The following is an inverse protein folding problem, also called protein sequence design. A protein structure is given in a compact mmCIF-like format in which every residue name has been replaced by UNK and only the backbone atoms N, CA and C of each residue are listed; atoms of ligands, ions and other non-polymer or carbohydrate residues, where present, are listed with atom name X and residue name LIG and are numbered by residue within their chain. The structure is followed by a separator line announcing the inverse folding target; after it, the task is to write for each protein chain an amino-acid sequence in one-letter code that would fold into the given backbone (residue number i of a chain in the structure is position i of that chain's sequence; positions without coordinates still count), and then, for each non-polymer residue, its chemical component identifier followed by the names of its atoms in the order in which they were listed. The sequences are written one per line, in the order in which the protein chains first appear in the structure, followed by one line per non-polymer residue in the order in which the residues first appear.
data_IF_966440176979
#
_entry.id   IF_966440176979
#
_cell.length_a   1.000
_cell.length_b   1.000
_cell.length_c   1.000
_cell.angle_alpha   90.00
_cell.angle_beta   90.00
_cell.angle_gamma   90.00
#
_symmetry.space_group_name_H-M   'P 1'
#
loop_
_entity.id
_entity.type
_entity.pdbx_description
1 polymer ?
#
# COMPACT_ATOMS: atom_id res chain seq x y z
N UNK A 1 -56.47 -51.44 -16.63
CA UNK A 1 -57.60 -50.53 -16.58
C UNK A 1 -56.30 -49.49 -15.87
N UNK A 2 -56.64 -47.89 -16.36
CA UNK A 2 -56.79 -46.72 -16.01
C UNK A 2 -54.76 -46.23 -15.65
N UNK A 3 -53.99 -45.68 -16.09
CA UNK A 3 -54.00 -44.02 -16.59
C UNK A 3 -53.08 -43.47 -16.05
N UNK A 4 -52.34 -42.56 -16.64
CA UNK A 4 -52.40 -41.33 -17.06
C UNK A 4 -51.13 -40.92 -17.54
N UNK A 5 -51.15 -39.98 -19.18
CA UNK A 5 -49.75 -39.54 -19.40
C UNK A 5 -49.57 -38.13 -18.26
N UNK A 6 -48.02 -37.85 -19.04
CA UNK A 6 -47.25 -36.82 -17.97
C UNK A 6 -46.52 -36.28 -18.55
N UNK A 7 -46.67 -34.90 -19.39
CA UNK A 7 -46.06 -34.21 -20.62
C UNK A 7 -45.36 -33.84 -20.03
N UNK A 8 -43.89 -33.60 -20.80
CA UNK A 8 -42.84 -32.20 -20.98
C UNK A 8 -43.00 -30.80 -21.07
N UNK A 9 -42.86 -30.07 -20.22
CA UNK A 9 -42.71 -28.49 -19.94
C UNK A 9 -41.13 -28.71 -20.18
N UNK A 10 -40.90 -28.18 -21.34
CA UNK A 10 -40.07 -27.78 -21.72
C UNK A 10 -40.05 -26.07 -21.27
N UNK A 11 -39.40 -25.63 -19.76
CA UNK A 11 -39.30 -24.54 -19.74
C UNK A 11 -38.16 -23.81 -20.50
N UNK A 12 -38.32 -22.98 -21.37
CA UNK A 12 -37.18 -21.75 -22.09
C UNK A 12 -36.92 -20.96 -20.60
N UNK A 13 -36.44 -21.20 -20.28
CA UNK A 13 -35.32 -20.55 -19.58
C UNK A 13 -34.54 -19.47 -19.95
N UNK A 14 -35.15 -18.37 -20.65
CA UNK A 14 -34.81 -17.23 -21.13
C UNK A 14 -33.42 -16.39 -20.09
N UNK A 15 -32.67 -16.63 -20.81
CA UNK A 15 -31.17 -16.88 -20.37
C UNK A 15 -31.27 -15.02 -20.15
N UNK A 16 -30.87 -14.77 -18.81
CA UNK A 16 -31.00 -12.96 -18.18
C UNK A 16 -29.58 -12.62 -19.12
N UNK A 17 -29.61 -11.18 -19.62
CA UNK A 17 -28.27 -10.45 -20.24
C UNK A 17 -27.01 -10.53 -19.39
N UNK A 18 -26.19 -11.25 -19.65
CA UNK A 18 -25.03 -10.76 -18.94
C UNK A 18 -24.08 -9.51 -18.63
N UNK A 19 -24.87 -8.87 -17.38
CA UNK A 19 -24.86 -7.45 -17.63
C UNK A 19 -23.36 -7.63 -16.64
N UNK A 20 -22.57 -8.60 -17.04
CA UNK A 20 -20.82 -8.61 -16.10
C UNK A 20 -20.00 -7.28 -16.52
N UNK A 21 -20.13 -7.04 -18.38
CA UNK A 21 -18.99 -6.43 -18.00
C UNK A 21 -19.09 -4.84 -18.62
N UNK A 22 -20.22 -4.09 -18.97
CA UNK A 22 -20.94 -2.75 -18.22
C UNK A 22 -20.03 -1.65 -17.70
N UNK A 23 -19.82 -2.36 -16.27
CA UNK A 23 -19.70 -1.56 -15.14
C UNK A 23 -17.44 -1.16 -14.74
N UNK A 24 -17.32 -0.89 -15.72
CA UNK A 24 -16.02 -0.71 -15.55
C UNK A 24 -15.50 0.90 -15.27
N UNK A 25 -16.45 1.43 -16.60
CA UNK A 25 -16.34 2.81 -16.35
C UNK A 25 -17.27 3.88 -16.23
N UNK A 26 -18.53 3.46 -16.02
CA UNK A 26 -19.74 4.29 -15.44
C UNK A 26 -19.89 4.79 -14.03
N UNK A 27 -19.55 3.19 -13.29
CA UNK A 27 -20.43 3.54 -11.58
C UNK A 27 -19.75 3.90 -10.45
N UNK A 28 -18.47 5.43 -11.06
CA UNK A 28 -18.14 5.69 -9.95
C UNK A 28 -18.58 6.54 -9.27
N UNK A 29 -18.13 7.47 -8.21
CA UNK A 29 -19.25 8.18 -7.32
C UNK A 29 -18.40 9.94 -7.91
N UNK A 30 -19.13 10.77 -8.36
CA UNK A 30 -18.94 12.42 -8.61
C UNK A 30 -18.54 12.73 -7.30
N UNK A 31 -17.23 13.52 -7.10
CA UNK A 31 -17.26 14.07 -6.15
C UNK A 31 -17.12 15.60 -5.82
N UNK A 32 -17.53 16.44 -5.08
CA UNK A 32 -17.70 17.74 -4.65
C UNK A 32 -15.73 18.06 -4.55
N UNK A 33 -15.78 19.61 -4.28
CA UNK A 33 -14.71 20.06 -4.24
C UNK A 33 -13.98 19.45 -2.89
N UNK A 34 -14.57 19.73 -1.36
CA UNK A 34 -14.41 19.38 -0.41
C UNK A 34 -14.07 17.54 -0.10
N UNK A 35 -14.88 16.71 -1.09
CA UNK A 35 -14.64 15.43 -0.12
C UNK A 35 -13.10 14.68 -1.64
N UNK A 36 -13.28 15.23 -2.96
CA UNK A 36 -12.20 15.36 -3.34
C UNK A 36 -10.70 15.88 -2.66
N UNK A 37 -10.52 17.08 -1.84
CA UNK A 37 -9.56 17.67 -0.99
C UNK A 37 -9.55 16.68 -0.24
N UNK A 38 -10.47 15.89 0.94
CA UNK A 38 -10.44 15.42 2.02
C UNK A 38 -9.80 13.97 1.52
N UNK A 39 -10.11 13.24 0.44
CA UNK A 39 -9.35 11.79 -0.04
C UNK A 39 -8.40 12.38 -0.65
N UNK A 40 -7.54 13.33 -1.31
CA UNK A 40 -6.44 13.93 -1.51
C UNK A 40 -5.74 13.94 -0.15
N UNK A 41 -5.87 14.27 0.89
CA UNK A 41 -4.88 14.81 2.19
C UNK A 41 -5.37 13.43 2.66
N UNK A 42 -5.81 12.31 3.01
CA UNK A 42 -5.70 10.67 3.08
C UNK A 42 -4.89 10.15 2.08
N UNK A 43 -4.50 10.13 0.96
CA UNK A 43 -3.37 10.04 0.28
C UNK A 43 -2.16 10.54 0.26
N UNK A 44 -2.26 11.39 0.39
CA UNK A 44 -1.16 12.24 1.29
C UNK A 44 -0.57 11.64 2.48
N UNK A 45 -1.57 11.41 3.76
CA UNK A 45 -1.09 10.69 4.67
C UNK A 45 -0.67 9.32 4.47
N UNK A 46 -0.87 8.64 3.64
CA UNK A 46 -0.82 7.33 2.91
C UNK A 46 1.00 7.29 2.20
N UNK A 47 1.17 8.48 1.33
CA UNK A 47 2.27 8.55 0.82
C UNK A 47 3.25 8.68 1.87
N UNK A 48 2.67 9.99 2.77
CA UNK A 48 3.81 10.15 3.91
C UNK A 48 4.34 9.16 4.62
N UNK A 49 3.42 8.48 4.97
CA UNK A 49 3.87 7.22 5.91
C UNK A 49 4.54 6.43 5.26
N UNK A 50 4.25 6.31 4.15
CA UNK A 50 5.34 5.24 3.01
C UNK A 50 6.71 5.99 3.50
N UNK A 51 6.70 7.44 2.59
CA UNK A 51 7.88 7.78 3.16
C UNK A 51 9.08 7.95 4.25
N UNK A 52 8.37 8.09 5.38
CA UNK A 52 9.00 7.87 6.64
C UNK A 52 9.05 6.27 6.93
N UNK A 53 8.61 5.51 6.11
CA UNK A 53 8.70 4.05 7.00
C UNK A 53 10.39 3.56 5.81
N UNK A 54 9.85 4.19 4.46
CA UNK A 54 11.15 4.01 3.35
C UNK A 54 12.04 4.61 3.88
N UNK A 55 12.39 6.08 4.17
CA UNK A 55 13.34 6.92 4.57
C UNK A 55 14.18 6.30 5.26
N UNK A 56 13.83 5.84 6.87
CA UNK A 56 13.98 5.34 7.49
C UNK A 56 14.36 3.99 7.37
N UNK A 57 13.94 3.16 7.03
CA UNK A 57 14.60 1.79 6.45
C UNK A 57 15.78 2.11 5.34
N UNK A 58 15.65 2.08 4.34
CA UNK A 58 16.98 3.01 2.95
C UNK A 58 18.07 3.35 3.69
N UNK A 59 17.90 4.19 4.99
CA UNK A 59 18.65 4.86 6.26
C UNK A 59 19.95 4.06 6.54
N UNK A 60 18.50 3.07 7.38
CA UNK A 60 19.55 1.81 8.05
C UNK A 60 20.34 1.00 7.12
N UNK A 61 19.58 0.25 6.16
CA UNK A 61 19.75 -0.58 5.03
C UNK A 61 21.14 -0.30 4.24
N UNK A 62 20.98 1.35 3.65
CA UNK A 62 22.42 1.46 2.86
C UNK A 62 23.86 1.84 3.90
N UNK A 63 23.44 2.53 5.29
CA UNK A 63 24.43 2.42 5.69
C UNK A 63 25.06 1.17 5.88
N UNK A 64 24.05 0.17 6.69
CA UNK A 64 24.80 -1.44 6.49
C UNK A 64 25.71 -2.00 5.27
N UNK A 65 25.09 -0.97 4.04
CA UNK A 65 26.02 -1.15 2.78
C UNK A 65 27.21 0.00 2.83
N UNK A 66 27.30 0.80 3.69
CA UNK A 66 28.66 1.88 3.41
C UNK A 66 28.56 2.48 2.20
N UNK A 67 27.17 3.10 1.86
CA UNK A 67 27.10 3.83 0.61
C UNK A 67 28.09 3.58 -0.98
N UNK A 68 28.53 2.59 -0.44
CA UNK A 68 29.30 2.17 -1.67
C UNK A 68 28.97 2.98 -3.27
N UNK A 69 27.87 2.85 -3.58
CA UNK A 69 27.52 3.26 -4.97
C UNK A 69 26.65 4.68 -4.48
N UNK A 70 27.29 5.42 -5.24
CA UNK A 70 26.23 6.66 -5.16
C UNK A 70 24.63 7.44 -4.75
N UNK A 71 24.59 5.94 -5.97
CA UNK A 71 22.90 5.94 -6.42
C UNK A 71 21.91 5.41 -5.01
N UNK A 72 22.88 4.71 -3.94
CA UNK A 72 22.14 4.69 -2.51
C UNK A 72 21.76 6.17 -2.03
N UNK A 73 21.98 6.87 -2.16
CA UNK A 73 21.55 8.18 -1.55
C UNK A 73 20.15 8.85 -2.35
N UNK A 74 19.60 8.26 -3.13
CA UNK A 74 19.23 8.43 -4.00
C UNK A 74 17.28 8.06 -3.60
N UNK A 75 16.78 6.93 -2.70
CA UNK A 75 15.88 6.44 -2.20
C UNK A 75 15.64 7.65 -1.12
N UNK A 76 17.07 7.73 -0.13
CA UNK A 76 16.50 9.09 1.10
C UNK A 76 16.33 10.47 0.79
N UNK A 77 17.52 10.94 -0.32
CA UNK A 77 16.51 12.11 -1.20
C UNK A 77 15.24 12.33 -1.78
N UNK A 78 14.76 11.36 -2.29
CA UNK A 78 13.52 11.03 -3.17
C UNK A 78 12.41 10.80 -1.76
N UNK A 79 13.01 9.92 -0.79
CA UNK A 79 11.63 9.72 0.27
C UNK A 79 11.60 10.80 1.01
N UNK A 80 12.62 11.87 1.01
CA UNK A 80 12.27 13.46 2.32
C UNK A 80 11.71 13.76 1.35
N UNK A 81 11.92 14.48 -0.09
CA UNK A 81 10.91 15.29 -0.62
C UNK A 81 9.60 14.97 -0.95
N UNK A 82 9.08 13.58 -0.84
CA UNK A 82 7.87 13.11 -0.97
C UNK A 82 7.21 13.23 0.53
N UNK A 83 8.27 13.08 1.70
CA UNK A 83 7.58 13.05 3.23
C UNK A 83 7.22 14.47 3.29
N UNK A 84 8.05 15.16 2.59
CA UNK A 84 7.70 17.15 2.60
C UNK A 84 6.91 17.60 1.83
N UNK A 85 6.61 16.75 1.04
CA UNK A 85 5.56 17.08 -0.47
C UNK A 85 4.18 16.48 0.55
N UNK A 86 4.05 15.35 1.02
CA UNK A 86 3.04 14.62 1.96
C UNK A 86 2.65 15.52 3.01
N UNK A 87 3.54 16.38 4.24
CA UNK A 87 3.45 17.05 5.21
C UNK A 87 3.04 18.56 4.39
N UNK A 88 3.45 18.88 3.58
CA UNK A 88 2.74 20.16 2.84
C UNK A 88 0.73 19.54 1.89
N UNK A 89 0.92 18.39 1.71
CA UNK A 89 -0.25 17.79 1.04
C UNK A 89 -0.79 17.76 2.18
N UNK A 90 -1.01 17.46 3.63
CA UNK A 90 -1.98 17.30 4.57
C UNK A 90 -2.26 18.09 4.94
N UNK A 91 -1.62 19.26 4.65
CA UNK A 91 -1.95 20.85 5.56
C UNK A 91 -2.83 21.81 4.81
N UNK A 92 -2.53 21.54 2.77
CA UNK A 92 -3.42 21.95 2.01
C UNK A 92 -4.42 21.83 1.53
N UNK A 93 -5.59 23.02 1.80
CA UNK A 93 -6.70 22.69 1.51
C UNK A 93 -7.64 23.44 0.25
N UNK A 94 -6.62 23.67 -0.47
CA UNK A 94 -6.53 24.19 -1.92
C UNK A 94 -7.37 22.72 -2.97
N UNK A 95 -7.99 23.01 -3.88
CA UNK A 95 -8.76 22.10 -4.84
C UNK A 95 -8.07 22.13 -5.93
N UNK A 96 -6.71 22.53 -5.88
CA UNK A 96 -6.02 22.85 -7.03
C UNK A 96 -4.74 21.87 -6.90
N UNK A 97 -3.62 20.77 -8.06
CA UNK A 97 -2.83 20.51 -7.81
C UNK A 97 -1.57 21.04 -7.65
N UNK A 98 -0.63 20.36 -7.20
CA UNK A 98 0.57 21.64 -6.90
C UNK A 98 1.59 20.93 -7.40
N UNK A 99 2.32 21.13 -8.50
CA UNK A 99 3.58 21.09 -9.45
C UNK A 99 4.56 20.43 -9.18
N UNK A 100 5.08 21.26 -8.11
CA UNK A 100 5.94 20.51 -7.18
C UNK A 100 6.01 19.47 -6.00
N UNK A 101 4.77 19.19 -6.06
CA UNK A 101 4.26 17.79 -4.83
C UNK A 101 4.59 17.07 -6.08
N UNK A 102 4.09 17.34 -7.62
CA UNK A 102 3.45 16.20 -8.76
C UNK A 102 4.97 15.91 -9.10
N UNK A 103 5.76 16.95 -9.01
CA UNK A 103 6.99 16.45 -9.66
C UNK A 103 8.02 15.31 -8.37
N UNK A 104 7.63 15.52 -7.04
CA UNK A 104 7.87 15.02 -5.88
C UNK A 104 8.12 13.93 -5.92
N UNK A 105 6.33 13.65 -6.48
CA UNK A 105 5.61 12.09 -6.07
C UNK A 105 6.52 11.09 -7.28
N UNK A 106 6.92 12.29 -8.68
CA UNK A 106 6.70 11.39 -9.61
C UNK A 106 8.27 11.02 -9.59
N UNK A 107 9.49 11.43 -9.10
CA UNK A 107 10.52 11.17 -9.14
C UNK A 107 10.83 10.26 -7.87
N UNK A 108 9.64 10.32 -6.50
CA UNK A 108 10.14 9.12 -5.61
C UNK A 108 9.47 8.02 -6.63
N UNK A 109 8.20 7.93 -7.37
CA UNK A 109 7.56 6.73 -8.12
C UNK A 109 8.63 6.17 -8.64
N UNK A 110 9.35 7.04 -9.39
CA UNK A 110 9.93 6.50 -10.68
C UNK A 110 11.87 6.07 -9.82
N UNK A 111 12.07 6.27 -8.76
CA UNK A 111 12.93 6.01 -8.05
C UNK A 111 13.06 4.70 -7.32
N UNK A 112 11.96 4.29 -6.68
CA UNK A 112 10.72 3.24 -5.99
C UNK A 112 11.39 2.39 -7.55
N UNK A 113 10.68 2.45 -8.64
CA UNK A 113 10.94 1.22 -9.74
C UNK A 113 11.99 1.19 -9.65
N UNK A 114 13.09 2.37 -10.21
CA UNK A 114 14.69 1.72 -10.60
C UNK A 114 15.26 1.32 -9.44
N UNK A 115 15.04 1.45 -8.30
CA UNK A 115 15.62 0.81 -7.22
C UNK A 115 14.96 -0.60 -7.09
N UNK A 116 13.71 -0.87 -7.38
CA UNK A 116 13.14 -2.13 -7.61
C UNK A 116 14.23 -3.50 -8.31
N UNK A 117 14.45 -2.17 -9.87
CA UNK A 117 14.99 -3.26 -10.60
C UNK A 117 16.29 -3.69 -10.08
N UNK A 118 17.03 -2.64 -9.54
CA UNK A 118 18.55 -2.52 -9.37
C UNK A 118 18.72 -3.72 -8.18
N UNK A 119 17.87 -3.57 -7.04
CA UNK A 119 18.04 -4.35 -6.06
C UNK A 119 17.65 -5.95 -6.38
N UNK A 120 16.41 -6.29 -7.05
CA UNK A 120 16.47 -7.39 -8.00
C UNK A 120 17.79 -7.96 -8.85
N UNK A 121 18.26 -7.52 -9.47
CA UNK A 121 19.72 -7.38 -10.58
C UNK A 121 20.66 -7.69 -9.31
N UNK A 122 20.72 -7.33 -8.43
CA UNK A 122 22.31 -7.54 -7.30
C UNK A 122 21.19 -8.47 -6.16
N UNK A 123 20.16 -8.90 -6.90
CA UNK A 123 20.35 -10.32 -5.64
C UNK A 123 19.90 -11.77 -6.35
N UNK A 124 19.97 -11.46 -7.98
CA UNK A 124 19.98 -12.57 -8.93
C UNK A 124 21.79 -12.18 -9.58
N UNK A 125 22.50 -11.54 -8.88
CA UNK A 125 23.85 -11.79 -9.58
C UNK A 125 24.63 -12.49 -8.53
N UNK A 126 24.21 -12.79 -7.20
CA UNK A 126 25.14 -13.28 -5.75
C UNK A 126 25.09 -14.63 -6.24
N UNK A 127 26.14 -15.40 -5.79
CA UNK A 127 26.44 -16.76 -5.85
C UNK A 127 25.15 -17.00 -5.21
N UNK A 128 24.51 -18.62 -6.12
CA UNK A 128 22.97 -18.93 -5.52
C UNK A 128 21.99 -18.49 -5.73
N UNK A 129 21.90 -17.04 -6.30
CA UNK A 129 20.61 -16.52 -7.35
C UNK A 129 19.39 -16.19 -5.93
N UNK A 130 18.20 -16.53 -6.57
CA UNK A 130 17.41 -16.60 -5.81
C UNK A 130 16.90 -17.75 -4.87
N UNK A 131 18.45 -17.80 -3.50
CA UNK A 131 17.85 -18.95 -2.55
C UNK A 131 17.60 -18.17 -0.92
N UNK A 132 16.89 -18.86 -0.58
CA UNK A 132 17.06 -18.29 1.43
C UNK A 132 18.13 -17.54 1.74
N UNK A 133 19.17 -18.14 1.37
CA UNK A 133 20.50 -17.19 2.24
C UNK A 133 20.41 -15.60 1.66
N UNK A 134 20.28 -15.43 0.07
CA UNK A 134 20.13 -13.88 -0.69
C UNK A 134 19.25 -13.06 -0.08
N UNK A 135 17.82 -13.84 -0.08
CA UNK A 135 16.31 -13.33 0.10
C UNK A 135 16.57 -12.80 2.08
N UNK A 136 16.89 -13.19 2.32
CA UNK A 136 17.19 -13.20 4.11
C UNK A 136 18.73 -12.03 4.57
N UNK A 137 19.35 -12.31 3.77
CA UNK A 137 20.78 -11.23 4.38
C UNK A 137 20.76 -10.11 2.65
N UNK A 138 20.09 -10.32 1.82
CA UNK A 138 20.35 -9.54 0.15
C UNK A 138 19.72 -8.16 0.66
N UNK A 139 19.73 -7.50 -0.49
CA UNK A 139 18.88 -6.11 -0.86
C UNK A 139 18.00 -5.81 -0.47
N UNK A 140 16.96 -5.83 0.63
CA UNK A 140 15.20 -5.44 0.75
C UNK A 140 14.56 -5.33 -0.97
N UNK A 141 13.57 -5.93 -0.94
CA UNK A 141 13.06 -5.34 -2.40
C UNK A 141 11.55 -4.84 -1.90
N UNK A 142 10.98 -5.00 -0.75
CA UNK A 142 10.00 -4.28 -0.39
C UNK A 142 10.02 -2.87 -0.24
N UNK A 143 11.65 -2.01 0.12
CA UNK A 143 11.59 -0.54 0.14
C UNK A 143 11.52 0.01 -1.13
N UNK A 144 12.28 -0.44 -2.17
CA UNK A 144 11.82 0.39 -3.23
C UNK A 144 10.32 0.28 -3.47
N UNK A 145 9.96 -0.94 -3.76
CA UNK A 145 8.61 -0.79 -3.80
C UNK A 145 7.80 0.24 -2.97
N UNK A 146 7.51 0.55 -1.80
CA UNK A 146 6.86 1.01 -0.73
C UNK A 146 7.51 2.45 -1.38
N UNK A 147 8.76 2.74 -1.66
CA UNK A 147 8.78 4.25 -2.34
C UNK A 147 8.19 3.87 -3.62
N UNK A 148 8.26 3.46 -4.58
CA UNK A 148 7.28 3.48 -5.62
C UNK A 148 5.64 3.59 -5.23
N UNK A 149 5.11 2.78 -4.66
CA UNK A 149 3.81 3.16 -3.64
C UNK A 149 4.10 4.83 -3.01
N UNK A 150 4.96 5.24 -2.39
CA UNK A 150 4.73 6.11 -1.64
C UNK A 150 4.83 7.18 -3.00
N UNK A 151 5.00 7.35 -4.15
CA UNK A 151 4.84 8.36 -4.83
C UNK A 151 3.99 8.24 -5.74
N UNK A 152 3.65 6.90 -5.83
CA UNK A 152 1.99 6.50 -6.86
C UNK A 152 1.10 6.98 -5.93
N UNK A 153 0.54 7.09 -4.44
CA UNK A 153 -0.29 7.64 -3.66
C UNK A 153 -0.09 9.30 -3.86
N UNK A 154 0.95 9.66 -3.64
CA UNK A 154 1.01 11.31 -3.49
C UNK A 154 0.55 11.73 -4.87
N UNK A 155 0.95 11.15 -6.08
CA UNK A 155 0.97 11.64 -6.90
C UNK A 155 -0.67 11.16 -7.53
N UNK A 156 -1.14 10.53 -7.61
CA UNK A 156 -2.60 10.12 -7.10
C UNK A 156 -3.48 10.75 -6.31
N UNK A 157 -2.80 11.67 -5.35
CA UNK A 157 -3.56 12.58 -4.49
C UNK A 157 -3.91 13.98 -5.07
N UNK A 158 -2.47 14.12 -6.01
CA UNK A 158 -2.82 15.55 -6.63
C UNK A 158 -3.84 15.34 -8.22
N UNK A 159 -3.79 14.23 -8.62
CA UNK A 159 -5.19 13.59 -9.76
C UNK A 159 -6.03 13.89 -9.24
N UNK A 160 -6.58 13.43 -7.78
CA UNK A 160 -7.66 13.62 -7.20
C UNK A 160 -7.78 14.92 -6.96
N UNK A 161 -7.01 15.64 -6.60
CA UNK A 161 -6.71 17.44 -5.80
C UNK A 161 -7.91 18.15 -6.80
N UNK A 162 -6.83 17.98 -8.55
CA UNK A 162 -7.19 18.57 -9.28
C UNK A 162 -8.10 18.20 -9.94
N UNK A 163 -9.12 17.16 -9.96
CA UNK A 163 -9.89 17.16 -10.58
C UNK A 163 -11.30 18.00 -10.43
N UNK A 164 -11.74 17.94 -11.88
CA UNK A 164 -13.09 19.23 -11.77
C UNK A 164 -14.32 19.06 -10.92
N UNK A 165 -14.28 19.82 -9.84
CA UNK A 165 -16.08 19.00 -9.41
C UNK A 165 -16.92 18.76 -10.24
N UNK A 166 -17.74 17.21 -9.34
CA UNK A 166 -18.95 16.84 -9.97
C UNK A 166 -18.15 15.54 -11.16
N UNK A 167 -17.30 15.55 -11.20
CA UNK A 167 -15.86 14.66 -12.01
C UNK A 167 -16.08 13.23 -11.12
N UNK A 168 -15.67 11.90 -11.40
CA UNK A 168 -15.02 11.41 -11.41
C UNK A 168 -13.52 11.72 -11.41
N UNK A 169 -12.76 11.02 -10.36
CA UNK A 169 -11.24 11.48 -10.44
C UNK A 169 -10.46 10.48 -11.01
N UNK A 170 -9.90 10.41 -12.01
CA UNK A 170 -9.28 9.41 -12.70
C UNK A 170 -7.78 9.60 -13.22
N UNK A 171 -6.95 7.99 -13.40
CA UNK A 171 -5.72 7.90 -13.38
C UNK A 171 -5.94 7.21 -14.93
N UNK A 172 -5.13 7.59 -16.22
CA UNK A 172 -5.03 6.55 -17.60
C UNK A 172 -6.69 5.95 -17.55
N UNK A 173 -7.44 7.10 -17.25
CA UNK A 173 -9.28 7.28 -17.59
C UNK A 173 -9.56 6.15 -16.98
N UNK A 174 -9.26 5.66 -15.98
CA UNK A 174 -9.66 4.28 -14.73
C UNK A 174 -9.96 5.32 -13.74
N UNK A 175 -10.91 5.24 -12.62
CA UNK A 175 -11.75 5.47 -11.67
C UNK A 175 -10.26 4.99 -10.43
N UNK A 176 -10.10 6.74 -9.86
CA UNK A 176 -8.86 6.58 -8.88
C UNK A 176 -9.27 6.31 -7.53
N UNK A 177 -10.29 5.88 -7.35
CA UNK A 177 -10.65 5.10 -5.92
C UNK A 177 -10.24 3.50 -6.84
N UNK A 178 -10.43 2.80 -7.87
CA UNK A 178 -10.36 1.73 -7.99
C UNK A 178 -8.62 1.58 -8.33
N UNK A 179 -8.48 1.99 -8.79
CA UNK A 179 -6.54 2.12 -8.77
C UNK A 179 -6.02 2.09 -7.67
N UNK A 180 -6.17 3.16 -6.40
CA UNK A 180 -5.90 3.32 -5.42
C UNK A 180 -6.24 1.67 -4.95
N UNK A 181 -7.37 1.55 -4.62
CA UNK A 181 -7.84 -0.03 -3.94
C UNK A 181 -6.88 -0.96 -4.31
N UNK A 182 -6.77 -1.13 -5.87
CA UNK A 182 -6.06 -2.43 -6.21
C UNK A 182 -4.74 -2.22 -6.12
N UNK A 183 -3.76 -1.15 -6.14
CA UNK A 183 -2.34 -0.98 -5.20
C UNK A 183 -2.27 -0.83 -4.16
N UNK A 184 -3.40 -0.68 -3.12
CA UNK A 184 -3.59 -0.86 -1.83
C UNK A 184 -2.95 -2.56 -1.85
N UNK A 185 -4.42 -3.01 -1.84
CA UNK A 185 -4.27 -4.54 -1.81
C UNK A 185 -3.06 -5.11 -2.42
N UNK A 186 -2.38 -5.28 -3.62
CA UNK A 186 -1.26 -5.40 -4.18
C UNK A 186 -0.30 -5.12 -3.48
N UNK A 187 -0.05 -3.94 -2.70
CA UNK A 187 0.79 -3.02 -1.41
C UNK A 187 1.35 -4.01 -0.41
N UNK A 188 0.13 -4.27 -0.25
CA UNK A 188 0.17 -4.93 1.06
C UNK A 188 -0.36 -6.49 0.84
N UNK A 189 -0.09 -7.26 -0.12
CA UNK A 189 0.44 -8.59 -0.21
C UNK A 189 1.72 -8.42 -0.29
N UNK A 190 2.12 -7.57 -1.20
CA UNK A 190 3.87 -7.26 -0.97
C UNK A 190 4.51 -7.35 0.34
N UNK A 191 3.55 -5.94 1.02
CA UNK A 191 4.51 -6.20 2.60
C UNK A 191 4.33 -7.57 3.46
N UNK A 192 2.91 -8.15 3.56
CA UNK A 192 2.99 -9.39 3.87
C UNK A 192 4.31 -10.41 3.42
N UNK A 193 4.41 -10.58 1.93
CA UNK A 193 5.17 -11.35 1.67
C UNK A 193 6.60 -11.15 2.44
N UNK A 194 6.95 -9.99 2.69
CA UNK A 194 8.33 -9.78 3.21
C UNK A 194 8.22 -9.71 4.85
N UNK A 195 7.15 -9.49 5.21
CA UNK A 195 7.16 -9.76 7.05
C UNK A 195 7.13 -11.22 7.17
N UNK A 196 6.66 -11.80 5.99
CA UNK A 196 6.94 -13.74 5.87
C UNK A 196 7.97 -13.86 5.88
N UNK A 197 8.59 -13.54 5.00
CA UNK A 197 10.06 -13.96 4.63
C UNK A 197 10.68 -13.42 6.10
N UNK A 198 10.64 -12.40 6.85
CA UNK A 198 11.77 -11.97 7.62
C UNK A 198 11.53 -12.29 8.77
N UNK A 199 10.50 -12.60 8.96
CA UNK A 199 9.82 -13.39 10.05
C UNK A 199 9.94 -14.51 10.05
N UNK A 200 9.84 -15.41 9.56
CA UNK A 200 10.61 -16.90 8.99
C UNK A 200 12.21 -16.81 9.02
N UNK A 201 12.75 -16.21 8.39
CA UNK A 201 14.09 -15.60 9.27
C UNK A 201 14.21 -16.05 10.98
N UNK A 202 13.56 -15.41 11.62
CA UNK A 202 13.36 -15.31 12.81
C UNK A 202 12.49 -15.85 13.39
N UNK A 203 12.14 -17.25 13.05
CA UNK A 203 11.51 -18.24 13.24
C UNK A 203 10.10 -18.46 13.81
N UNK A 204 9.59 -16.99 13.50
CA UNK A 204 8.07 -16.71 14.10
C UNK A 204 8.32 -16.82 16.22
N UNK A 205 9.41 -16.87 16.55
CA UNK A 205 9.31 -16.76 17.70
C UNK A 205 8.23 -16.34 18.99
N UNK A 206 7.56 -15.05 18.65
CA UNK A 206 6.65 -14.97 19.25
C UNK A 206 5.01 -15.24 18.37
N UNK A 207 4.12 -15.72 19.09
CA UNK A 207 3.16 -15.06 17.95
C UNK A 207 2.47 -13.91 17.54
N UNK A 208 2.92 -12.94 18.07
CA UNK A 208 1.96 -11.63 17.59
C UNK A 208 3.06 -11.55 16.37
N UNK A 209 4.01 -12.43 15.86
CA UNK A 209 4.66 -12.53 14.40
C UNK A 209 3.47 -13.19 13.39
N UNK A 210 2.58 -13.55 13.77
CA UNK A 210 2.10 -14.27 12.76
C UNK A 210 0.50 -13.05 12.36
N UNK A 211 -0.04 -12.40 13.15
CA UNK A 211 -0.67 -10.86 12.93
C UNK A 211 -0.54 -10.27 12.06
N UNK A 212 0.94 -9.84 11.02
CA UNK A 212 1.60 -9.12 10.14
C UNK A 212 1.33 -10.28 8.51
N UNK A 213 0.90 -11.53 8.95
CA UNK A 213 1.02 -12.31 7.85
C UNK A 213 -0.22 -13.09 7.52
N UNK A 214 -1.58 -12.85 8.75
CA UNK A 214 -3.06 -13.26 8.58
C UNK A 214 -3.47 -12.42 8.53
N UNK A 215 -3.41 -11.05 8.79
CA UNK A 215 -4.77 -9.75 9.14
C UNK A 215 -4.66 -9.21 7.71
N UNK A 216 -3.17 -8.59 7.10
CA UNK A 216 -3.77 -7.68 6.50
C UNK A 216 -3.83 -8.82 4.72
N UNK A 217 -3.67 -9.67 4.38
CA UNK A 217 -4.25 -10.38 3.53
C UNK A 217 -6.00 -10.33 3.25
N UNK A 218 -6.20 -10.52 4.84
CA UNK A 218 -7.76 -10.12 4.23
C UNK A 218 -8.11 -8.65 4.21
N UNK A 219 -7.36 -8.12 4.51
CA UNK A 219 -7.68 -6.52 4.10
C UNK A 219 -7.25 -6.57 2.90
N UNK A 220 -6.22 -6.94 1.78
CA UNK A 220 -5.65 -6.64 0.74
C UNK A 220 -7.28 -7.62 -0.11
N UNK A 221 -7.91 -8.86 0.14
CA UNK A 221 -9.23 -9.33 0.10
C UNK A 221 -10.30 -8.63 -0.34
N UNK A 222 -10.19 -7.70 0.57
CA UNK A 222 -11.75 -7.03 1.41
C UNK A 222 -11.64 -5.34 0.23
N UNK A 223 -10.15 -4.74 0.22
CA UNK A 223 -9.82 -3.90 -0.72
C UNK A 223 -10.01 -3.97 -1.98
N UNK A 224 -9.51 -4.83 -2.53
CA UNK A 224 -9.30 -5.75 -4.05
C UNK A 224 -10.61 -5.95 -4.71
N UNK A 225 -11.37 -6.54 -3.40
CA UNK A 225 -12.87 -6.95 -3.74
C UNK A 225 -14.13 -5.40 -3.74
N UNK A 226 -13.52 -4.30 -3.38
CA UNK A 226 -14.07 -3.20 -3.52
C UNK A 226 -13.86 -2.85 -4.45
N UNK A 227 -12.56 -3.05 -5.04
CA UNK A 227 -11.82 -2.52 -6.17
C UNK A 227 -12.91 -2.72 -7.16
N UNK A 228 -13.70 -3.78 -7.48
CA UNK A 228 -13.71 -4.54 -8.58
C UNK A 228 -15.75 -4.47 -8.48
N UNK A 229 -16.43 -4.19 -7.34
CA UNK A 229 -17.61 -4.09 -7.03
C UNK A 229 -18.34 -2.88 -7.07
N UNK A 230 -19.56 -2.60 -7.30
CA UNK A 230 -20.80 -1.27 -7.06
C UNK A 230 -20.10 -0.13 -5.73
N UNK A 231 -20.35 0.94 -6.17
CA UNK A 231 -20.40 1.63 -4.82
C UNK A 231 -21.36 2.02 -4.00
N UNK A 232 -20.87 1.55 -2.76
CA UNK A 232 -21.73 1.02 -1.19
C UNK A 232 -20.75 1.20 -0.27
N UNK A 233 -21.36 1.56 0.63
CA UNK A 233 -20.50 1.26 2.36
C UNK A 233 -19.63 -0.08 2.32
N UNK A 234 -18.59 -0.05 3.22
CA UNK A 234 -18.11 -1.59 3.49
C UNK A 234 -17.72 -0.93 4.65
N UNK A 235 -18.06 -0.81 5.63
CA UNK A 235 -17.99 -0.51 7.29
C UNK A 235 -16.89 -1.34 7.84
N UNK A 236 -17.13 -3.39 6.86
CA UNK A 236 -16.29 -4.21 7.21
C UNK A 236 -14.96 -3.88 6.97
N UNK A 237 -14.86 -3.64 5.64
CA UNK A 237 -13.54 -3.49 4.84
C UNK A 237 -13.08 -2.22 5.91
N UNK A 238 -13.59 -1.79 5.88
CA UNK A 238 -12.97 0.02 6.96
C UNK A 238 -12.49 -0.39 7.86
N UNK A 239 -13.07 -1.07 8.84
CA UNK A 239 -12.95 -2.00 10.26
C UNK A 239 -11.73 -2.58 10.16
N UNK A 240 -11.63 -3.31 8.89
CA UNK A 240 -9.90 -4.10 8.62
C UNK A 240 -9.10 -3.21 8.14
N UNK A 241 -9.21 -2.51 7.27
CA UNK A 241 -8.13 -1.42 7.39
C UNK A 241 -7.79 -0.62 8.58
N UNK A 242 -8.88 -0.22 9.42
CA UNK A 242 -7.98 0.63 10.80
C UNK A 242 -7.58 -0.42 11.33
N UNK A 243 -7.70 -2.07 11.53
CA UNK A 243 -6.94 -2.76 12.31
C UNK A 243 -5.38 -3.07 11.84
N UNK A 244 -5.59 -2.85 10.22
CA UNK A 244 -4.53 -3.21 9.55
C UNK A 244 -3.37 -1.72 9.68
N UNK A 245 -4.10 -0.54 10.42
CA UNK A 245 -3.46 0.52 9.95
C UNK A 245 -2.59 0.77 12.01
N UNK A 246 -3.74 0.04 13.07
CA UNK A 246 -3.26 0.20 14.42
C UNK A 246 -2.32 -1.18 14.34
N UNK A 247 -2.11 -2.61 13.51
CA UNK A 247 -1.04 -3.40 13.91
C UNK A 247 0.15 -2.67 13.28
N UNK A 248 0.26 -1.93 11.87
CA UNK A 248 1.57 -1.31 11.78
C UNK A 248 2.29 0.01 12.85
N UNK A 249 1.12 0.46 13.62
CA UNK A 249 1.41 1.41 14.86
C UNK A 249 2.61 0.64 15.85
N UNK A 250 1.30 0.06 16.55
CA UNK A 250 1.61 -1.10 17.30
C UNK A 250 2.95 -2.52 16.91
N UNK A 251 3.31 -2.72 15.55
CA UNK A 251 4.75 -3.47 15.71
C UNK A 251 5.68 -2.71 15.51
N UNK A 252 5.73 -1.18 15.26
CA UNK A 252 6.85 -0.41 15.67
C UNK A 252 7.45 -0.68 17.74
N UNK A 253 6.34 -1.03 18.35
CA UNK A 253 6.57 -1.00 19.45
C UNK A 253 6.58 -2.48 19.87
N UNK A 254 6.67 -3.58 19.19
CA UNK A 254 7.15 -4.85 19.60
C UNK A 254 8.13 -5.13 18.37
N UNK A 255 8.68 -4.12 17.68
CA UNK A 255 10.38 -4.63 16.96
C UNK A 255 11.04 -3.36 17.87
N UNK A 256 10.90 -2.61 18.74
CA UNK A 256 11.14 -1.86 20.04
C UNK A 256 11.85 -2.52 20.87
N UNK A 257 10.71 -3.12 21.31
CA UNK A 257 10.84 -4.16 22.65
C UNK A 257 11.70 -5.16 21.92
N UNK A 258 11.75 -5.86 21.04
CA UNK A 258 12.65 -7.06 20.48
C UNK A 258 14.13 -6.19 20.33
N UNK A 259 14.38 -5.20 20.22
CA UNK A 259 15.86 -4.40 20.23
C UNK A 259 16.03 -4.29 21.11
N UNK A 260 14.89 -4.26 22.67
CA UNK A 260 15.30 -4.16 23.81
C UNK A 260 16.00 -5.11 24.31
N UNK A 261 15.54 -6.51 24.25
CA UNK A 261 16.05 -7.60 24.39
C UNK A 261 17.32 -8.08 24.02
N UNK A 262 18.10 -7.51 23.31
CA UNK A 262 18.89 -8.07 22.31
C UNK A 262 20.16 -7.57 23.35
N UNK A 263 21.10 -8.17 23.44
CA UNK A 263 22.44 -7.75 24.24
C UNK A 263 22.67 -6.48 23.67
N UNK A 264 22.93 -5.84 25.22
CA UNK A 264 23.04 -4.16 25.55
C UNK A 264 22.05 -3.51 25.42
N UNK A 265 20.83 -4.22 24.79
CA UNK A 265 19.78 -3.76 24.60
C UNK A 265 19.81 -1.77 23.60
N UNK A 266 19.02 -1.19 24.56
CA UNK A 266 19.21 0.38 23.75
C UNK A 266 20.38 0.92 23.82
N UNK A 267 21.00 0.31 24.66
CA UNK A 267 22.46 0.88 24.84
C UNK A 267 23.47 0.70 23.89
N UNK A 268 22.86 -0.39 23.22
CA UNK A 268 23.87 -0.92 21.81
C UNK A 268 23.46 -0.65 20.60
N UNK A 269 22.56 0.47 20.97
CA UNK A 269 21.64 1.02 19.60
C UNK A 269 22.26 0.80 17.73
N UNK A 270 23.41 1.29 18.04
CA UNK A 270 24.19 0.98 16.51
C UNK A 270 24.09 -0.59 16.28
N UNK A 271 24.42 -1.29 16.31
CA UNK A 271 24.25 -2.87 16.25
C UNK A 271 23.17 -3.10 16.54
N UNK A 272 22.19 -2.86 17.40
CA UNK A 272 20.95 -3.60 17.42
C UNK A 272 19.61 -2.78 16.57
N UNK A 273 20.05 -1.92 16.00
CA UNK A 273 19.10 -1.25 15.06
C UNK A 273 19.69 -1.77 13.65
N UNK A 274 20.45 -2.25 13.22
CA UNK A 274 21.12 -2.84 12.56
C UNK A 274 20.76 -4.96 12.26
N UNK A 275 21.33 -5.46 13.02
CA UNK A 275 20.90 -6.75 13.02
C UNK A 275 19.48 -6.75 13.88
N UNK A 276 18.53 -6.26 14.39
CA UNK A 276 17.49 -6.59 14.88
C UNK A 276 16.48 -6.43 14.35
N UNK A 277 15.30 -6.51 14.96
CA UNK A 277 13.65 -6.40 14.24
C UNK A 277 13.86 -5.27 13.58
N UNK A 278 13.26 -4.70 12.15
CA UNK A 278 13.64 -3.62 11.38
C UNK A 278 11.96 -2.60 11.82
N UNK A 279 12.70 -1.85 13.03
CA UNK A 279 11.80 -0.72 13.38
C UNK A 279 10.72 -0.11 12.33
N UNK A 280 11.29 0.26 11.42
CA UNK A 280 11.01 1.13 10.07
C UNK A 280 9.84 0.48 9.17
N UNK A 281 9.51 -0.83 9.57
CA UNK A 281 8.73 -1.72 8.75
C UNK A 281 7.28 -1.94 8.85
N UNK A 282 7.27 -1.68 9.87
CA UNK A 282 5.66 -2.25 10.40
C UNK A 282 5.18 -0.88 9.82
N UNK A 283 5.16 0.73 9.81
CA UNK A 283 5.02 1.49 9.46
C UNK A 283 4.27 1.55 8.25
N UNK A 284 4.73 0.55 6.77
CA UNK A 284 3.99 0.85 5.83
C UNK A 284 3.07 -0.74 5.69
N UNK A 285 2.54 -0.93 6.64
CA UNK A 285 1.07 -1.47 6.93
C UNK A 285 -0.11 -0.43 6.93
N UNK A 286 0.72 0.54 7.94
CA UNK A 286 -0.45 1.71 7.95
C UNK A 286 -0.31 2.71 6.90
N UNK A 287 0.91 2.85 6.32
CA UNK A 287 0.11 3.28 4.71
C UNK A 287 -0.51 3.17 4.12
N UNK A 288 -0.02 1.74 3.89
CA UNK A 288 -1.24 1.03 2.83
C UNK A 288 -2.60 1.20 3.47
N UNK A 289 -2.99 0.64 4.45
CA UNK A 289 -4.26 1.09 5.11
C UNK A 289 -4.97 2.09 5.07
N UNK A 290 -4.00 3.12 5.09
CA UNK A 290 -4.46 4.83 5.15
C UNK A 290 -5.27 4.83 3.59
N UNK A 291 -4.05 4.50 2.56
CA UNK A 291 -4.58 4.31 1.48
C UNK A 291 -5.54 3.51 0.80
N UNK A 292 -5.75 2.27 1.59
CA UNK A 292 -7.29 1.84 1.65
C UNK A 292 -7.99 2.52 1.70
N UNK A 293 -8.19 3.24 2.93
CA UNK A 293 -9.35 4.28 3.34
C UNK A 293 -9.77 5.37 3.08
N UNK A 294 -8.61 5.75 2.13
CA UNK A 294 -8.66 7.28 0.97
C UNK A 294 -9.95 6.50 0.54
N UNK A 295 -9.10 5.24 -0.60
CA UNK A 295 -9.63 4.36 -1.88
C UNK A 295 -11.30 4.32 -1.57
N UNK A 296 -11.65 4.18 -0.12
CA UNK A 296 -13.17 3.97 0.55
C UNK A 296 -13.59 4.94 -0.05
N UNK A 297 -13.35 6.00 0.51
CA UNK A 297 -14.11 7.44 -0.06
C UNK A 297 -14.04 7.68 -1.23
N UNK A 298 -13.26 7.47 -2.03
CA UNK A 298 -13.27 7.19 -3.59
C UNK A 298 -14.18 6.51 -4.18
N UNK A 299 -14.56 5.34 -3.39
CA UNK A 299 -14.89 4.30 -4.11
C UNK A 299 -17.03 4.37 -3.83
N UNK A 300 -17.29 4.84 -2.09
CA UNK A 300 -18.27 5.44 -1.68
C UNK A 300 -19.07 6.41 -2.44
N UNK A 301 -17.92 7.38 -2.14
CA UNK A 301 -18.34 8.34 -2.21
C UNK A 301 -19.70 9.13 -0.87
N UNK A 302 -20.41 10.14 -1.25
CA UNK A 302 -21.28 10.46 0.11
C UNK A 302 -22.16 9.51 0.19
N UNK A 303 -22.62 9.32 1.40
CA UNK A 303 -24.34 8.67 1.40
C UNK A 303 -24.94 9.94 0.95
N UNK A 304 -26.13 9.45 -0.41
CA UNK A 304 -26.98 10.21 0.16
C UNK A 304 -28.29 9.77 1.13
N UNK A 305 -27.65 10.37 2.06
CA UNK A 305 -28.82 10.27 3.25
C UNK A 305 -29.19 11.86 3.60
#
# INVERSE_FOLDING_TARGET
MLGLAGGLLLGSRRAAPRQGLRTWRHDAPRLGHGEAVRAARGLNRAAGMLAVSVLADSAIEHYRGDFRNPAMFIPLASASLSLLASGHGMADRRSVAHRARDTAYALAGGAGIAGTGFHFYNLGKRTGGLCWQNLFYGAPIGAPMAMALSGLMGFLAERVRGAAPGTVPRLLGRPAGRVVAAATGAGLLGTVGEAGLLHFRGAFQNPAMLLPVTMPPVAAALIGHAALGAPRRRPFTRLWLCLTATLGVVGVGFHAWGVQRMMGGWRNWQQNLVDGPPLPAPPSFTGLALAGLAALRLLEGRDRG
#
